data_IF_463210703707
#
_entry.id   IF_463210703707
#
_cell.length_a   1.000
_cell.length_b   1.000
_cell.length_c   1.000
_cell.angle_alpha   90.00
_cell.angle_beta   90.00
_cell.angle_gamma   90.00
#
_symmetry.space_group_name_H-M   'P 1'
#
loop_
_entity.id
_entity.type
_entity.pdbx_description
1 polymer ?
#
# COMPACT_ATOMS: atom_id res chain seq x y z
N UNK A 1 7.32 -26.81 6.15
CA UNK A 1 7.26 -25.97 7.58
C UNK A 1 6.22 -25.24 7.35
N UNK A 2 5.46 -25.17 8.84
CA UNK A 2 4.12 -25.18 9.01
C UNK A 2 4.18 -23.49 9.31
N UNK A 3 2.67 -22.79 8.35
CA UNK A 3 3.03 -21.51 8.94
C UNK A 3 1.67 -21.19 9.59
N UNK A 4 1.58 -20.09 10.02
CA UNK A 4 0.64 -19.41 10.90
C UNK A 4 0.14 -17.91 10.66
N UNK A 5 -0.52 -17.74 10.01
CA UNK A 5 -1.15 -15.92 9.56
C UNK A 5 -1.57 -15.44 10.60
N UNK A 6 -1.21 -14.65 10.79
CA UNK A 6 -2.43 -13.69 11.68
C UNK A 6 -2.12 -12.42 11.11
N UNK A 7 -3.67 -12.03 10.55
CA UNK A 7 -3.61 -11.04 9.75
C UNK A 7 -5.14 -10.61 9.55
N UNK A 8 -5.67 -8.91 9.80
CA UNK A 8 -6.78 -8.34 9.08
C UNK A 8 -7.50 -9.04 8.09
N UNK A 9 -8.47 -9.76 7.91
CA UNK A 9 -9.10 -10.06 6.72
C UNK A 9 -10.74 -9.27 6.80
N UNK A 10 -11.06 -8.18 7.73
CA UNK A 10 -12.33 -7.68 7.35
C UNK A 10 -12.20 -6.55 6.60
N UNK A 11 -11.45 -5.77 5.84
CA UNK A 11 -11.62 -5.27 4.62
C UNK A 11 -10.38 -5.40 3.69
N UNK A 12 -10.33 -5.32 2.12
CA UNK A 12 -9.58 -5.26 1.24
C UNK A 12 -8.55 -4.18 1.16
N UNK A 13 -7.20 -4.52 0.86
CA UNK A 13 -6.16 -3.09 1.13
C UNK A 13 -4.90 -3.87 0.46
N UNK A 14 -3.95 -3.23 0.14
CA UNK A 14 -2.31 -3.88 -0.87
C UNK A 14 -1.44 -5.02 -0.32
N UNK A 15 -2.15 -5.21 1.34
CA UNK A 15 -1.59 -6.40 2.26
C UNK A 15 -2.35 -7.55 2.36
N UNK A 16 -3.92 -7.23 2.08
CA UNK A 16 -4.67 -8.84 1.98
C UNK A 16 -4.83 -9.49 0.01
N UNK A 17 -4.78 -8.10 -0.31
CA UNK A 17 -4.43 -8.84 -2.03
C UNK A 17 -3.08 -9.46 -1.95
N UNK A 18 -1.82 -9.07 -1.28
CA UNK A 18 -0.40 -9.82 -1.83
C UNK A 18 -0.70 -11.04 -0.58
N UNK A 19 -1.38 -10.84 0.58
CA UNK A 19 -1.63 -12.25 1.02
C UNK A 19 -2.50 -13.37 0.47
N UNK A 20 -3.72 -12.58 -0.10
CA UNK A 20 -4.53 -13.74 -1.12
C UNK A 20 -3.81 -14.41 -2.06
N UNK A 21 -2.83 -13.51 -2.93
CA UNK A 21 -2.17 -14.52 -4.02
C UNK A 21 -1.07 -15.54 -3.20
N UNK A 22 -0.48 -14.74 -2.64
CA UNK A 22 0.30 -16.05 -1.16
C UNK A 22 -0.18 -17.20 -0.84
N UNK A 23 -1.91 -16.89 -0.42
CA UNK A 23 -2.26 -18.07 0.61
C UNK A 23 -2.78 -19.08 -0.87
N UNK A 24 -3.18 -18.28 -1.80
CA UNK A 24 -3.92 -19.18 -3.02
C UNK A 24 -3.08 -20.05 -4.06
N UNK A 25 -1.41 -19.57 -3.73
CA UNK A 25 -0.78 -20.41 -4.50
C UNK A 25 0.19 -21.41 -3.81
N UNK A 26 -0.11 -21.63 -2.22
CA UNK A 26 0.40 -22.63 -1.45
C UNK A 26 -0.45 -23.70 -0.83
N UNK A 27 -1.32 -24.43 -1.83
CA UNK A 27 -2.31 -25.52 -2.18
C UNK A 27 -1.64 -26.65 -1.09
N UNK A 28 -0.70 -26.62 -0.52
CA UNK A 28 0.40 -27.77 0.31
C UNK A 28 -0.28 -28.01 1.76
N UNK A 29 -1.26 -27.53 2.02
CA UNK A 29 -2.06 -27.42 3.51
C UNK A 29 -1.06 -26.73 5.16
N UNK A 30 0.18 -26.32 4.65
CA UNK A 30 0.84 -25.94 5.44
C UNK A 30 0.23 -24.71 5.71
N UNK A 31 -0.31 -23.84 5.74
CA UNK A 31 -1.31 -22.74 6.25
C UNK A 31 -2.13 -22.63 6.44
N UNK A 32 -2.06 -22.47 7.88
CA UNK A 32 -3.30 -21.92 9.04
C UNK A 32 -3.33 -20.39 9.28
N UNK A 33 -4.49 -19.53 9.30
CA UNK A 33 -4.98 -18.58 9.22
C UNK A 33 -6.19 -17.97 10.39
N UNK A 34 -5.61 -16.86 10.83
CA UNK A 34 -6.26 -16.20 12.62
C UNK A 34 -6.73 -15.01 12.10
N UNK A 35 -8.02 -14.98 11.98
CA UNK A 35 -8.36 -13.27 11.52
C UNK A 35 -8.32 -12.27 12.58
N UNK A 36 -8.04 -11.19 12.95
CA UNK A 36 -8.32 -10.08 14.00
C UNK A 36 -9.37 -9.77 13.70
N UNK A 37 -9.93 -9.51 13.43
CA UNK A 37 -11.28 -8.63 12.85
C UNK A 37 -12.25 -9.43 13.23
N UNK A 38 -13.68 -9.11 13.33
CA UNK A 38 -14.55 -10.01 14.04
C UNK A 38 -14.91 -10.89 12.83
N UNK A 39 -14.97 -10.33 11.92
CA UNK A 39 -15.90 -11.30 10.01
C UNK A 39 -14.18 -11.01 9.09
N UNK A 40 -14.75 -12.00 8.22
CA UNK A 40 -13.80 -12.06 6.96
C UNK A 40 -15.07 -11.10 6.11
N UNK A 41 -13.88 -10.06 5.43
CA UNK A 41 -14.46 -9.35 4.43
C UNK A 41 -15.22 -10.24 3.05
N UNK A 42 -16.16 -9.79 2.53
CA UNK A 42 -16.80 -10.99 1.50
C UNK A 42 -15.86 -10.87 -0.02
N UNK A 43 -15.87 -9.70 -0.35
CA UNK A 43 -14.52 -9.98 -1.22
C UNK A 43 -13.61 -10.64 -0.93
N UNK A 44 -12.97 -10.62 0.21
CA UNK A 44 -11.83 -11.43 0.70
C UNK A 44 -12.30 -13.12 0.61
N UNK A 45 -13.47 -12.95 1.40
CA UNK A 45 -14.43 -14.36 1.18
C UNK A 45 -14.52 -15.23 -0.16
N UNK A 46 -14.77 -14.55 -0.95
CA UNK A 46 -14.90 -15.00 -2.57
C UNK A 46 -13.72 -15.37 -2.81
N UNK A 47 -12.44 -14.53 -2.83
CA UNK A 47 -11.16 -15.10 -2.93
C UNK A 47 -10.52 -16.53 -2.15
N UNK A 48 -10.74 -16.78 -1.45
CA UNK A 48 -10.79 -17.84 -0.38
C UNK A 48 -11.61 -18.45 0.32
N UNK A 49 -12.34 -19.12 -0.86
CA UNK A 49 -13.82 -19.72 -0.27
C UNK A 49 -13.50 -20.99 0.50
N UNK A 50 -12.42 -22.14 0.26
CA UNK A 50 -11.87 -23.34 1.29
C UNK A 50 -10.95 -22.90 2.45
N UNK A 51 -10.33 -21.89 2.29
CA UNK A 51 -9.32 -21.54 3.39
C UNK A 51 -9.93 -21.46 4.92
N UNK A 52 -9.64 -22.60 5.82
CA UNK A 52 -10.37 -22.55 6.98
C UNK A 52 -9.85 -20.72 7.84
N UNK A 53 -10.33 -20.36 8.60
CA UNK A 53 -10.45 -19.03 9.22
C UNK A 53 -10.65 -19.15 10.66
N UNK A 54 -9.81 -18.77 11.27
CA UNK A 54 -9.72 -19.01 12.95
C UNK A 54 -10.21 -16.99 13.36
N UNK A 55 -11.17 -16.74 14.28
CA UNK A 55 -10.84 -15.80 14.51
C UNK A 55 -10.58 -15.85 15.62
N UNK A 56 -9.54 -14.42 15.94
CA UNK A 56 -8.90 -13.92 17.58
C UNK A 56 -9.37 -13.82 18.40
N UNK A 57 -10.63 -13.47 18.75
CA UNK A 57 -11.75 -12.94 19.52
C UNK A 57 -13.07 -13.49 19.53
N UNK A 58 -13.08 -14.66 19.13
CA UNK A 58 -14.21 -15.42 19.04
C UNK A 58 -13.81 -16.70 19.93
N UNK A 59 -14.73 -17.25 21.16
CA UNK A 59 -14.30 -18.19 22.30
C UNK A 59 -14.77 -19.45 21.31
N UNK A 60 -15.92 -19.73 20.45
CA UNK A 60 -16.23 -20.95 19.81
C UNK A 60 -16.22 -20.52 18.07
N UNK A 61 -15.20 -20.65 17.07
CA UNK A 61 -15.39 -20.18 15.76
C UNK A 61 -16.50 -19.90 15.12
N UNK A 62 -17.50 -20.87 15.46
CA UNK A 62 -18.77 -21.14 14.67
C UNK A 62 -19.54 -20.59 15.31
N UNK A 63 -19.46 -19.66 16.63
CA UNK A 63 -20.51 -18.79 17.22
C UNK A 63 -19.59 -17.22 17.12
N UNK A 64 -20.58 -16.60 16.80
CA UNK A 64 -20.28 -14.94 16.71
C UNK A 64 -20.07 -14.33 18.13
N UNK A 65 -20.15 -15.18 19.44
CA UNK A 65 -19.27 -15.30 20.70
C UNK A 65 -17.95 -14.25 21.11
N UNK A 66 -18.18 -12.77 21.31
CA UNK A 66 -16.90 -12.25 21.41
C UNK A 66 -16.57 -12.30 22.76
N UNK A 67 -15.17 -12.77 22.61
CA UNK A 67 -14.44 -13.07 24.11
C UNK A 67 -14.19 -11.46 24.95
N UNK A 68 -14.60 -11.66 25.95
CA UNK A 68 -14.08 -10.21 27.06
C UNK A 68 -12.70 -9.77 26.34
N UNK A 69 -12.59 -8.05 26.26
CA UNK A 69 -11.51 -7.33 25.98
C UNK A 69 -10.13 -8.00 27.05
N UNK A 70 -10.47 -7.84 27.86
CA UNK A 70 -9.10 -8.46 28.73
C UNK A 70 -8.81 -9.35 28.98
N UNK A 71 -9.64 -11.06 28.31
CA UNK A 71 -9.02 -12.17 28.27
C UNK A 71 -8.58 -12.38 26.22
N UNK A 72 -8.92 -11.38 25.71
CA UNK A 72 -8.70 -11.52 24.53
C UNK A 72 -6.93 -12.14 24.06
N UNK A 73 -6.05 -11.39 24.66
CA UNK A 73 -4.54 -11.76 24.29
C UNK A 73 -4.24 -12.93 24.75
N UNK A 74 -5.02 -13.17 25.40
CA UNK A 74 -5.08 -14.75 26.53
C UNK A 74 -5.04 -15.46 25.82
N UNK A 75 -6.60 -15.59 24.84
CA UNK A 75 -7.47 -16.09 23.70
C UNK A 75 -6.60 -16.25 22.57
N UNK A 76 -6.11 -15.60 21.45
CA UNK A 76 -4.94 -15.28 20.71
C UNK A 76 -3.67 -15.88 21.09
N UNK A 77 -2.77 -16.16 22.40
CA UNK A 77 -2.11 -16.67 22.77
C UNK A 77 -2.28 -17.90 23.19
N UNK A 78 -3.27 -18.78 23.47
CA UNK A 78 -3.79 -20.19 23.22
C UNK A 78 -4.11 -20.59 21.51
N UNK A 79 -4.84 -19.34 21.01
CA UNK A 79 -5.09 -20.16 19.36
C UNK A 79 -3.98 -20.28 18.72
N UNK A 80 -2.61 -19.26 19.20
CA UNK A 80 -1.47 -19.44 17.98
C UNK A 80 -0.64 -20.50 19.07
N UNK A 81 -1.03 -21.15 20.08
CA UNK A 81 -0.16 -22.75 20.43
C UNK A 81 -0.93 -23.56 20.06
N UNK A 82 -2.35 -23.98 20.01
CA UNK A 82 -3.29 -24.71 19.31
C UNK A 82 -2.49 -25.52 17.98
N UNK A 83 -2.16 -24.29 17.07
CA UNK A 83 -1.96 -23.81 15.91
C UNK A 83 -0.55 -25.17 15.73
N UNK A 84 0.43 -25.35 16.71
CA UNK A 84 1.47 -25.66 16.41
C UNK A 84 2.26 -25.38 15.29
N UNK A 85 2.34 -24.31 15.00
CA UNK A 85 2.92 -23.46 13.91
C UNK A 85 4.31 -23.64 13.66
N UNK A 86 5.75 -23.72 13.02
CA UNK A 86 6.95 -23.73 13.14
C UNK A 86 7.13 -22.26 13.20
N UNK A 87 6.07 -21.40 12.38
CA UNK A 87 6.31 -20.00 12.50
C UNK A 87 5.01 -19.13 12.05
N UNK A 88 4.49 -18.17 13.16
CA UNK A 88 4.01 -17.22 13.33
C UNK A 88 4.15 -16.10 12.28
N UNK A 89 3.34 -15.52 11.53
CA UNK A 89 3.71 -14.74 10.81
C UNK A 89 2.74 -13.45 10.88
N UNK A 90 2.54 -12.59 11.74
CA UNK A 90 2.04 -11.56 11.76
C UNK A 90 2.42 -10.41 10.49
N UNK A 91 0.87 -9.65 10.02
CA UNK A 91 0.68 -9.17 8.76
C UNK A 91 0.18 -7.53 9.33
N UNK A 92 1.67 -6.85 9.27
CA UNK A 92 1.23 -5.08 9.07
C UNK A 92 0.39 -5.01 10.50
N UNK A 93 0.27 -5.90 11.60
CA UNK A 93 -0.53 -4.97 13.09
C UNK A 93 0.52 -5.51 14.24
N UNK A 94 -0.28 -4.50 15.11
CA UNK A 94 0.52 -5.15 16.88
C UNK A 94 -0.64 -5.49 17.32
N UNK A 95 -0.58 -7.45 17.30
CA UNK A 95 -1.43 -7.86 18.08
C UNK A 95 -1.46 -7.72 19.78
N UNK A 96 -2.64 -7.72 20.42
CA UNK A 96 -2.82 -7.90 22.09
C UNK A 96 -2.46 -9.39 21.97
N UNK A 97 -1.08 -9.39 22.31
CA UNK A 97 -0.26 -10.86 23.10
C UNK A 97 -0.16 -11.12 24.12
N UNK A 98 -0.38 -12.03 25.19
CA UNK A 98 -0.28 -12.12 26.50
C UNK A 98 1.20 -12.11 26.73
N UNK A 99 1.69 -12.70 25.94
CA UNK A 99 3.26 -13.43 26.22
C UNK A 99 3.41 -14.15 24.74
N UNK A 100 5.21 -14.31 23.95
CA UNK A 100 5.76 -14.85 23.03
C UNK A 100 4.90 -16.44 23.47
N UNK A 101 4.62 -16.96 22.23
CA UNK A 101 4.30 -18.40 21.97
C UNK A 101 5.13 -19.28 22.71
N UNK A 102 5.37 -20.30 23.52
CA UNK A 102 6.55 -20.88 23.81
C UNK A 102 7.21 -22.13 22.62
N UNK A 103 6.18 -22.36 21.41
CA UNK A 103 6.46 -23.20 20.32
C UNK A 103 6.38 -21.88 18.94
N UNK A 104 7.02 -22.08 17.96
CA UNK A 104 7.18 -21.38 16.58
C UNK A 104 8.22 -19.88 16.53
N UNK A 105 8.50 -19.69 15.99
CA UNK A 105 8.95 -18.04 15.86
C UNK A 105 8.37 -17.03 15.36
N UNK A 106 7.94 -16.06 16.05
CA UNK A 106 6.89 -14.77 15.53
C UNK A 106 7.86 -13.99 14.85
N UNK A 107 7.26 -13.88 13.50
CA UNK A 107 7.48 -13.04 12.76
C UNK A 107 6.63 -11.98 12.89
N UNK A 108 6.94 -10.38 12.62
CA UNK A 108 6.14 -9.65 12.02
C UNK A 108 6.27 -8.81 10.51
N UNK A 109 5.56 -8.89 10.02
CA UNK A 109 5.61 -8.28 8.43
C UNK A 109 5.29 -7.09 8.13
N UNK A 110 6.29 -6.24 8.00
CA UNK A 110 6.05 -4.78 7.95
C UNK A 110 5.12 -4.24 7.10
N UNK A 111 4.32 -3.77 6.34
CA UNK A 111 3.78 -3.13 5.34
C UNK A 111 3.61 -1.17 5.45
N UNK A 112 4.27 -0.82 6.68
CA UNK A 112 3.91 0.65 6.55
C UNK A 112 3.24 1.14 8.38
N UNK A 113 2.92 -0.09 8.90
CA UNK A 113 2.50 0.08 10.60
C UNK A 113 3.44 0.90 11.49
N UNK A 114 4.64 0.41 10.88
CA UNK A 114 6.19 1.22 11.72
C UNK A 114 6.28 2.54 11.77
N UNK A 115 5.43 3.10 10.29
CA UNK A 115 5.10 4.74 10.26
C UNK A 115 4.19 5.35 11.17
N UNK A 116 3.13 4.42 11.52
CA UNK A 116 1.95 4.83 12.21
C UNK A 116 2.05 4.26 13.86
N UNK A 117 2.78 3.46 14.04
CA UNK A 117 2.55 3.02 15.61
C UNK A 117 3.08 3.29 16.35
N UNK A 118 2.68 4.43 17.54
CA UNK A 118 3.01 5.30 18.90
C UNK A 118 4.03 4.02 19.38
N UNK A 119 5.30 4.84 19.43
CA UNK A 119 6.42 4.31 20.36
C UNK A 119 5.66 4.19 21.94
N UNK A 120 4.75 3.43 22.32
CA UNK A 120 4.32 3.16 23.43
C UNK A 120 4.70 1.78 24.07
N UNK A 121 4.67 1.73 25.49
CA UNK A 121 4.75 -0.27 25.92
C UNK A 121 4.13 -0.77 25.69
N UNK A 122 2.87 -0.64 24.55
CA UNK A 122 2.35 -1.96 23.45
C UNK A 122 2.79 -2.38 22.79
N UNK A 123 3.21 -1.28 21.79
CA UNK A 123 4.30 -1.84 20.22
C UNK A 123 5.76 -2.28 20.95
N UNK A 124 6.50 -1.50 21.76
CA UNK A 124 7.86 -1.67 22.50
C UNK A 124 7.57 -3.51 22.82
N UNK A 125 6.61 -3.29 23.74
CA UNK A 125 6.67 -5.18 24.07
C UNK A 125 6.18 -6.36 22.98
N UNK A 126 5.44 -5.96 21.95
CA UNK A 126 5.22 -6.52 21.27
C UNK A 126 6.45 -6.90 20.26
N UNK A 127 7.39 -5.76 20.03
CA UNK A 127 8.33 -5.74 18.95
C UNK A 127 9.19 -6.64 19.93
N UNK A 128 9.48 -6.63 21.38
CA UNK A 128 10.46 -7.20 22.30
C UNK A 128 10.36 -9.13 22.06
N UNK A 129 9.45 -9.21 20.98
CA UNK A 129 8.84 -10.81 21.44
C UNK A 129 9.53 -11.40 19.86
N UNK A 130 9.97 -10.59 19.07
CA UNK A 130 9.62 -11.06 17.59
C UNK A 130 11.12 -12.10 17.83
N UNK A 131 11.20 -12.78 16.86
CA UNK A 131 12.55 -13.56 16.31
C UNK A 131 13.02 -12.90 14.84
N UNK A 132 12.26 -12.76 14.21
CA UNK A 132 11.97 -11.80 13.07
C UNK A 132 11.37 -11.03 12.64
N UNK A 133 11.70 -9.88 11.80
CA UNK A 133 10.76 -8.83 11.08
C UNK A 133 10.93 -9.23 9.66
N UNK A 134 9.94 -8.91 8.72
CA UNK A 134 10.19 -8.94 7.14
C UNK A 134 9.33 -7.46 6.85
N UNK A 135 10.73 -6.35 6.41
CA UNK A 135 9.80 -5.33 5.58
C UNK A 135 9.68 -5.74 4.47
N UNK A 136 8.48 -4.86 3.79
CA UNK A 136 7.59 -4.90 2.60
C UNK A 136 8.74 -4.18 1.64
N UNK A 137 9.53 -3.23 2.04
CA UNK A 137 10.51 -2.03 1.00
C UNK A 137 11.49 -2.19 1.89
N UNK A 138 12.34 -1.61 1.46
CA UNK A 138 13.86 -1.14 2.23
C UNK A 138 13.94 0.63 2.97
N UNK A 139 12.67 1.28 2.32
CA UNK A 139 12.43 2.11 3.54
C UNK A 139 11.63 1.93 4.62
N UNK A 140 10.87 0.46 4.64
CA UNK A 140 10.17 0.27 5.68
C UNK A 140 11.12 -0.33 6.51
N UNK A 141 12.10 -1.31 6.31
CA UNK A 141 13.38 -1.43 7.18
C UNK A 141 13.87 -0.35 7.62
N UNK A 142 14.57 0.68 6.93
CA UNK A 142 15.17 1.71 7.15
C UNK A 142 13.86 2.49 8.55
N UNK A 143 12.88 2.76 8.51
CA UNK A 143 11.74 3.50 9.23
C UNK A 143 11.53 2.63 10.37
N UNK A 144 12.08 1.04 10.01
CA UNK A 144 11.84 0.11 11.98
C UNK A 144 13.07 0.39 12.45
N UNK A 145 14.28 0.22 11.41
CA UNK A 145 15.42 0.80 12.59
C UNK A 145 15.45 2.32 13.11
N UNK A 146 15.04 2.92 12.29
CA UNK A 146 15.54 4.40 12.96
C UNK A 146 14.22 4.83 14.09
N UNK A 147 13.49 4.44 13.95
CA UNK A 147 12.07 4.34 15.41
C UNK A 147 12.47 3.46 16.29
N UNK A 148 12.27 2.26 16.31
CA UNK A 148 12.41 1.42 17.38
C UNK A 148 13.93 0.34 17.31
N UNK A 149 14.54 0.27 18.03
CA UNK A 149 15.34 -0.79 18.48
C UNK A 149 15.23 -2.13 18.53
N UNK A 150 14.96 -2.90 17.61
CA UNK A 150 14.89 -3.95 17.25
C UNK A 150 15.84 -5.52 17.74
N UNK A 151 15.23 -6.12 18.83
CA UNK A 151 15.95 -7.54 19.23
C UNK A 151 16.26 -8.24 18.34
N UNK A 152 16.02 -8.34 16.59
CA UNK A 152 16.19 -9.30 16.06
C UNK A 152 16.45 -8.84 14.79
N UNK A 153 16.57 -10.00 13.56
CA UNK A 153 17.07 -9.50 12.37
C UNK A 153 15.82 -9.18 11.94
N UNK A 154 15.91 -8.42 10.75
CA UNK A 154 15.24 -7.46 9.50
C UNK A 154 15.22 -7.56 8.10
N UNK A 155 14.89 -8.35 7.45
CA UNK A 155 14.79 -8.94 6.38
C UNK A 155 14.05 -8.08 5.06
N UNK A 156 14.69 -7.54 4.11
CA UNK A 156 13.62 -7.18 3.25
C UNK A 156 13.19 -7.83 2.22
N UNK A 157 11.76 -8.21 1.96
CA UNK A 157 11.32 -8.61 0.96
C UNK A 157 10.05 -7.69 0.24
N UNK A 158 10.78 -7.22 -1.01
CA UNK A 158 9.94 -6.56 -1.53
C UNK A 158 8.76 -6.90 -1.86
N UNK A 159 7.53 -6.14 -1.49
CA UNK A 159 6.28 -6.31 -2.14
C UNK A 159 6.10 -6.61 -3.89
N UNK A 160 5.84 -8.01 -4.12
CA UNK A 160 5.53 -7.92 -5.76
C UNK A 160 4.26 -8.97 -6.31
N UNK A 161 3.55 -8.08 -7.02
CA UNK A 161 2.04 -8.63 -7.37
C UNK A 161 2.24 -9.77 -8.52
N UNK A 162 1.57 -10.54 -8.52
CA UNK A 162 1.23 -11.11 -10.19
C UNK A 162 1.03 -10.57 -11.18
N UNK A 163 1.71 -10.71 -12.44
CA UNK A 163 1.60 -10.01 -13.51
C UNK A 163 0.28 -9.85 -13.47
N UNK A 164 -0.20 -8.51 -13.95
CA UNK A 164 -2.60 -8.68 -14.13
C UNK A 164 -2.49 -9.28 -15.55
N UNK A 165 -3.85 -9.62 -15.72
CA UNK A 165 -4.26 -9.82 -16.65
C UNK A 165 -4.90 -8.59 -17.51
N UNK A 166 -5.02 -9.07 -18.63
CA UNK A 166 -6.09 -7.72 -19.71
C UNK A 166 -4.52 -6.17 -19.86
N UNK A 167 -3.32 -6.77 -19.86
CA UNK A 167 -2.55 -5.67 -20.42
C UNK A 167 -2.84 -5.73 -21.80
N UNK A 168 -2.34 -4.62 -22.20
CA UNK A 168 -2.74 -4.50 -24.26
C UNK A 168 -0.79 -4.75 -24.47
N UNK A 169 -0.25 -5.85 -25.63
CA UNK A 169 0.94 -5.84 -26.09
C UNK A 169 1.06 -4.45 -26.90
N UNK A 170 0.06 -4.07 -27.09
CA UNK A 170 0.13 -2.13 -28.09
C UNK A 170 0.34 -0.82 -26.93
N UNK A 171 1.26 -0.30 -27.13
CA UNK A 171 1.27 0.76 -26.60
C UNK A 171 -0.01 1.87 -26.75
N UNK A 172 -0.24 2.76 -25.49
CA UNK A 172 -1.35 3.20 -25.83
C UNK A 172 -1.17 4.77 -26.44
N UNK A 173 -1.52 5.20 -27.34
CA UNK A 173 -1.08 6.35 -28.19
C UNK A 173 -1.81 7.78 -26.98
N UNK A 174 -1.36 8.57 -26.98
CA UNK A 174 -1.75 9.89 -26.07
C UNK A 174 -2.58 10.08 -27.22
N UNK A 175 -3.85 10.18 -26.74
CA UNK A 175 -5.39 10.74 -27.08
C UNK A 175 -5.27 12.00 -26.21
N UNK A 176 -6.47 12.77 -26.76
CA UNK A 176 -7.12 13.93 -26.00
C UNK A 176 -8.51 13.62 -25.99
N UNK A 177 -8.93 13.48 -24.53
CA UNK A 177 -8.42 14.40 -23.49
C UNK A 177 -7.40 13.94 -23.07
N UNK A 178 -6.13 14.50 -22.58
CA UNK A 178 -5.29 13.18 -21.56
C UNK A 178 -6.08 12.72 -20.25
N UNK A 179 -6.20 11.37 -20.64
CA UNK A 179 -6.88 10.72 -19.32
C UNK A 179 -5.82 11.02 -18.08
N UNK A 180 -5.93 11.24 -16.72
CA UNK A 180 -4.84 10.89 -15.49
C UNK A 180 -5.77 10.39 -14.49
N UNK A 181 -4.91 9.60 -13.96
CA UNK A 181 -5.78 8.54 -13.28
C UNK A 181 -5.26 8.32 -11.80
N UNK A 182 -5.87 8.35 -10.58
CA UNK A 182 -5.60 7.92 -9.61
C UNK A 182 -5.94 6.77 -8.79
N UNK A 183 -5.71 6.10 -8.25
CA UNK A 183 -6.41 4.98 -7.93
C UNK A 183 -5.52 4.85 -6.44
N UNK A 184 -6.73 4.89 -5.34
CA UNK A 184 -6.21 4.79 -3.64
C UNK A 184 -7.51 4.68 -2.65
N UNK A 185 -7.31 4.33 -1.68
CA UNK A 185 -8.34 4.88 -0.85
C UNK A 185 -8.67 6.12 -0.40
N UNK A 186 -9.60 6.65 -0.55
CA UNK A 186 -10.08 8.08 -0.06
C UNK A 186 -10.08 8.60 0.96
N UNK A 187 -8.89 9.02 1.55
CA UNK A 187 -8.58 9.57 2.86
C UNK A 187 -7.39 10.59 2.31
N UNK A 188 -7.33 11.95 3.08
CA UNK A 188 -6.24 13.03 3.01
C UNK A 188 -4.84 12.59 2.76
N UNK A 189 -4.32 11.55 3.56
CA UNK A 189 -3.24 10.96 3.18
C UNK A 189 -2.79 10.50 1.83
N UNK A 190 -3.66 10.53 1.35
CA UNK A 190 -3.39 9.87 0.08
C UNK A 190 -3.13 10.82 -1.18
N UNK A 191 -3.22 12.48 -0.84
CA UNK A 191 -3.16 13.76 -1.34
C UNK A 191 -4.19 13.52 -2.43
N UNK A 192 -4.70 13.58 -2.60
CA UNK A 192 -6.06 13.26 -4.09
C UNK A 192 -6.38 15.26 -4.38
N UNK A 193 -6.35 15.78 -2.88
CA UNK A 193 -6.60 17.31 -3.07
C UNK A 193 -5.34 17.92 -3.94
N UNK A 194 -4.12 17.49 -4.12
CA UNK A 194 -3.07 18.07 -5.01
C UNK A 194 -3.46 17.66 -6.40
N UNK A 195 -3.50 16.39 -6.68
CA UNK A 195 -4.25 16.11 -8.01
C UNK A 195 -5.91 17.07 -8.33
N UNK A 196 -6.11 17.34 -7.57
CA UNK A 196 -7.40 18.35 -8.06
C UNK A 196 -7.39 19.64 -8.38
N UNK A 197 -6.16 20.02 -7.25
CA UNK A 197 -5.26 21.35 -7.54
C UNK A 197 -4.70 21.67 -8.87
N UNK A 198 -4.01 20.57 -9.31
CA UNK A 198 -3.10 20.24 -10.59
C UNK A 198 -4.19 20.47 -11.62
N UNK A 199 -5.51 19.62 -11.13
CA UNK A 199 -6.34 19.63 -12.87
C UNK A 199 -6.76 21.32 -13.19
N UNK A 200 -7.10 21.95 -11.97
CA UNK A 200 -7.56 23.28 -11.85
C UNK A 200 -6.65 23.85 -13.00
N UNK A 201 -5.14 23.88 -12.61
CA UNK A 201 -4.11 24.56 -12.92
C UNK A 201 -3.74 24.24 -14.76
N UNK A 202 -3.88 22.65 -14.70
CA UNK A 202 -3.59 22.67 -16.25
C UNK A 202 -4.73 23.07 -16.96
N UNK A 203 -6.31 22.80 -16.48
CA UNK A 203 -6.83 23.56 -17.14
C UNK A 203 -7.36 25.03 -17.51
N UNK A 204 -7.00 26.06 -16.36
CA UNK A 204 -5.99 27.16 -16.51
C UNK A 204 -5.14 27.36 -17.74
N UNK A 205 -4.19 26.28 -18.04
CA UNK A 205 -2.92 26.94 -18.86
C UNK A 205 -3.68 26.45 -20.60
N UNK A 206 -5.22 25.42 -20.25
CA UNK A 206 -5.60 25.36 -21.65
C UNK A 206 -5.13 24.01 -22.11
N UNK A 207 -4.66 23.38 -21.11
CA UNK A 207 -5.30 21.66 -21.68
C UNK A 207 -6.35 21.35 -21.76
N UNK A 208 -6.56 19.87 -22.53
CA UNK A 208 -7.23 19.53 -22.98
C UNK A 208 -7.33 18.10 -22.12
N UNK A 209 -7.46 17.71 -20.60
CA UNK A 209 -7.13 16.56 -19.57
C UNK A 209 -8.53 16.52 -19.12
N UNK A 210 -8.28 15.12 -18.55
CA UNK A 210 -9.36 14.67 -17.33
C UNK A 210 -8.58 13.96 -16.45
N UNK A 211 -9.71 14.01 -15.23
CA UNK A 211 -8.85 12.89 -13.95
C UNK A 211 -9.76 12.20 -13.47
N UNK A 212 -9.40 11.02 -13.68
CA UNK A 212 -10.36 9.65 -13.08
C UNK A 212 -9.28 9.74 -11.29
N UNK A 213 -10.46 9.26 -10.50
CA UNK A 213 -10.26 9.30 -9.17
C UNK A 213 -10.97 7.45 -8.83
N UNK A 214 -10.56 6.67 -8.77
CA UNK A 214 -11.03 5.48 -8.60
C UNK A 214 -10.46 5.02 -6.88
N UNK A 215 -11.57 4.44 -6.14
CA UNK A 215 -11.54 4.08 -4.83
C UNK A 215 -12.61 4.49 -3.93
N UNK A 216 -12.62 4.26 -2.98
CA UNK A 216 -13.48 4.67 -1.51
C UNK A 216 -13.09 4.61 -0.39
N UNK A 217 -13.82 5.45 0.36
CA UNK A 217 -12.91 6.29 1.74
C UNK A 217 -13.39 7.32 2.03
N UNK A 218 -13.60 7.48 3.45
CA UNK A 218 -14.45 8.47 4.71
C UNK A 218 -14.47 10.26 4.06
N UNK A 219 -13.53 9.96 3.27
CA UNK A 219 -13.00 11.63 2.78
C UNK A 219 -13.59 11.63 1.49
N UNK A 220 -14.00 11.46 1.33
CA UNK A 220 -14.80 11.35 -0.46
C UNK A 220 -15.51 12.60 -0.52
N UNK A 221 -16.26 12.74 0.01
CA UNK A 221 -17.55 14.39 0.06
C UNK A 221 -16.83 15.20 -0.16
N UNK A 222 -15.54 15.42 1.04
CA UNK A 222 -14.54 16.53 0.98
C UNK A 222 -13.90 16.88 -0.14
N UNK A 223 -13.23 15.89 -0.89
CA UNK A 223 -12.33 15.75 -2.45
C UNK A 223 -13.33 16.31 -3.39
N UNK A 224 -15.00 16.15 -3.13
CA UNK A 224 -16.08 15.99 -4.49
C UNK A 224 -16.25 17.51 -4.14
N UNK A 225 -16.43 17.92 -2.86
CA UNK A 225 -17.19 19.31 -2.45
C UNK A 225 -15.52 20.57 -2.61
N UNK A 226 -14.43 20.16 -2.95
CA UNK A 226 -12.96 21.01 -3.19
C UNK A 226 -12.89 21.07 -4.88
N UNK A 227 -13.41 20.06 -5.30
CA UNK A 227 -14.01 19.68 -6.95
C UNK A 227 -14.45 20.60 -7.53
N UNK A 228 -15.71 20.64 -7.23
CA UNK A 228 -17.17 21.47 -7.13
C UNK A 228 -16.42 23.10 -7.20
N UNK A 229 -15.60 23.00 -5.69
CA UNK A 229 -15.01 24.50 -5.70
C UNK A 229 -14.24 25.06 -6.61
N UNK A 230 -13.74 24.30 -7.07
CA UNK A 230 -12.53 24.68 -8.02
C UNK A 230 -12.98 24.80 -9.49
N UNK A 231 -14.23 24.47 -9.85
CA UNK A 231 -14.96 24.58 -10.89
C UNK A 231 -14.43 23.77 -12.04
N UNK A 232 -14.01 22.11 -11.43
CA UNK A 232 -13.71 21.13 -12.42
C UNK A 232 -14.95 20.40 -13.44
N UNK A 233 -16.41 20.64 -12.89
CA UNK A 233 -17.19 19.87 -13.83
C UNK A 233 -17.12 18.49 -13.63
N UNK A 234 -17.53 18.00 -15.24
CA UNK A 234 -17.17 16.78 -15.57
C UNK A 234 -15.63 16.56 -16.21
N UNK A 235 -14.52 17.08 -15.87
CA UNK A 235 -13.39 17.12 -16.08
C UNK A 235 -12.75 16.08 -15.05
N UNK A 236 -13.73 15.88 -13.64
CA UNK A 236 -13.05 14.85 -12.47
C UNK A 236 -14.19 13.93 -12.64
N UNK A 237 -14.06 12.80 -12.23
CA UNK A 237 -14.63 11.83 -12.38
C UNK A 237 -14.32 10.94 -11.23
N UNK A 238 -15.06 10.73 -10.13
CA UNK A 238 -14.93 9.57 -9.02
C UNK A 238 -16.11 8.77 -9.86
N UNK A 239 -14.98 7.52 -10.07
CA UNK A 239 -15.64 6.26 -10.28
C UNK A 239 -15.67 5.18 -9.41
N UNK A 240 -15.36 5.46 -8.30
CA UNK A 240 -16.00 4.48 -7.30
C UNK A 240 -14.70 3.52 -7.07
N UNK A 241 -14.90 2.23 -6.56
CA UNK A 241 -14.17 1.01 -6.69
C UNK A 241 -13.98 -0.30 -7.79
N UNK A 242 -13.01 -0.15 -8.48
CA UNK A 242 -13.01 -0.89 -9.36
C UNK A 242 -12.55 -2.39 -9.08
N UNK A 243 -13.49 -3.06 -9.56
CA UNK A 243 -13.46 -4.64 -9.19
C UNK A 243 -12.09 -4.65 -10.62
N UNK A 244 -12.33 -4.35 -11.80
CA UNK A 244 -11.23 -4.82 -12.60
C UNK A 244 -10.40 -3.47 -13.25
N UNK A 245 -9.40 -3.49 -12.18
CA UNK A 245 -8.09 -2.65 -12.84
C UNK A 245 -7.66 -2.45 -13.93
N UNK A 246 -7.90 -3.66 -14.35
CA UNK A 246 -7.47 -3.55 -15.59
C UNK A 246 -7.95 -2.60 -16.77
N UNK A 247 -9.21 -2.57 -16.67
CA UNK A 247 -10.26 -0.99 -17.72
C UNK A 247 -9.73 -0.19 -17.12
N UNK A 248 -9.55 0.27 -16.07
CA UNK A 248 -9.43 1.81 -15.15
C UNK A 248 -7.55 1.85 -15.89
N UNK A 249 -6.28 1.04 -16.13
CA UNK A 249 -5.43 1.69 -15.96
C UNK A 249 -5.30 1.14 -18.00
N UNK A 250 -6.02 0.38 -18.68
CA UNK A 250 -5.80 0.70 -19.86
C UNK A 250 -6.37 1.81 -20.56
N UNK A 251 -7.09 2.73 -19.84
CA UNK A 251 -7.91 4.09 -20.31
C UNK A 251 -7.22 5.14 -19.89
N UNK A 252 -6.28 5.10 -19.07
CA UNK A 252 -5.35 6.14 -18.25
C UNK A 252 -3.79 6.37 -18.92
N UNK A 253 -3.81 7.59 -19.14
CA UNK A 253 -2.30 7.85 -19.98
C UNK A 253 -0.83 8.20 -19.05
N UNK A 254 -1.47 8.95 -18.01
CA UNK A 254 -0.81 9.57 -17.34
C UNK A 254 -1.28 9.09 -15.73
N UNK A 255 -0.63 8.28 -14.50
CA UNK A 255 -0.92 7.75 -13.19
C UNK A 255 -0.54 9.27 -11.72
N UNK A 256 -1.11 9.80 -11.44
CA UNK A 256 -0.87 10.80 -10.10
C UNK A 256 -0.72 9.60 -8.62
N UNK A 257 0.27 9.65 -8.42
CA UNK A 257 0.58 8.88 -7.14
C UNK A 257 0.97 10.57 -6.33
N UNK A 258 0.21 10.94 -5.39
CA UNK A 258 0.31 12.17 -4.22
C UNK A 258 0.45 11.80 -2.97
N UNK A 259 0.60 10.94 -2.37
CA UNK A 259 0.31 10.25 -1.00
C UNK A 259 1.57 11.39 -0.18
N UNK A 260 1.09 11.69 1.19
CA UNK A 260 2.32 12.24 2.04
C UNK A 260 3.20 11.10 2.78
N UNK A 261 2.55 9.67 3.03
CA UNK A 261 3.09 9.06 3.03
C UNK A 261 2.59 7.37 1.93
N UNK A 262 3.49 6.54 1.50
CA UNK A 262 3.44 6.03 1.12
C UNK A 262 4.74 4.44 1.38
N UNK A 263 4.96 3.52 2.06
CA UNK A 263 5.66 2.94 2.24
C UNK A 263 6.04 1.74 1.15
N UNK A 264 5.63 2.23 -0.08
CA UNK A 264 6.16 1.06 -1.42
C UNK A 264 4.86 1.51 -2.58
N UNK A 265 3.92 1.71 -2.69
CA UNK A 265 3.04 2.03 -3.87
C UNK A 265 2.67 1.02 -4.79
N UNK A 266 2.22 0.04 -4.19
CA UNK A 266 1.52 -1.30 -4.64
C UNK A 266 0.84 -0.57 -6.68
N UNK A 267 -0.60 0.22 -6.40
CA UNK A 267 -1.17 0.87 -7.62
C UNK A 267 0.23 1.51 -8.38
N UNK A 268 0.98 1.97 -8.10
CA UNK A 268 1.72 2.30 -9.12
C UNK A 268 2.52 1.31 -9.75
N UNK A 269 2.94 0.65 -8.77
CA UNK A 269 3.71 -1.12 -9.84
C UNK A 269 2.39 -1.44 -10.83
N UNK A 270 0.64 -1.31 -10.74
CA UNK A 270 0.05 -2.15 -11.23
C UNK A 270 -0.18 -0.72 -13.01
N UNK A 271 -0.02 0.24 -12.35
CA UNK A 271 -0.14 1.67 -13.21
C UNK A 271 1.12 0.97 -14.26
N UNK A 272 2.35 0.83 -13.78
CA UNK A 272 3.76 0.91 -14.44
C UNK A 272 3.42 -1.07 -15.63
N UNK A 273 2.84 -2.01 -15.20
CA UNK A 273 2.48 -3.33 -15.85
C UNK A 273 1.95 -2.56 -16.99
N UNK A 274 0.44 -1.80 -17.20
CA UNK A 274 -0.07 -1.19 -17.93
C UNK A 274 0.61 -0.36 -18.94
N UNK A 275 1.91 0.29 -18.83
CA UNK A 275 2.45 1.29 -19.34
C UNK A 275 2.16 2.71 -19.56
N UNK A 276 1.45 3.26 -18.39
CA UNK A 276 1.12 4.01 -17.65
C UNK A 276 2.44 4.60 -17.04
N UNK A 277 2.95 5.52 -17.19
CA UNK A 277 3.98 6.37 -16.57
C UNK A 277 3.58 6.99 -15.36
N UNK A 278 4.22 7.30 -14.02
CA UNK A 278 4.01 7.30 -12.95
C UNK A 278 4.62 9.21 -12.48
N UNK A 279 3.52 9.93 -12.02
CA UNK A 279 4.01 10.85 -11.23
C UNK A 279 4.12 10.65 -9.52
N UNK A 280 5.13 10.90 -8.84
CA UNK A 280 5.13 10.22 -7.65
C UNK A 280 6.05 11.59 -6.71
N UNK A 281 5.85 11.32 -5.47
CA UNK A 281 6.57 11.97 -4.38
C UNK A 281 7.97 11.18 -4.27
N UNK A 282 9.33 11.84 -3.96
CA UNK A 282 10.34 10.96 -3.94
C UNK A 282 10.50 10.96 -1.98
N UNK A 283 9.25 10.34 -1.65
CA UNK A 283 9.11 9.86 -0.57
C UNK A 283 8.88 8.46 0.03
N UNK A 284 9.55 7.75 1.07
CA UNK A 284 9.12 6.46 1.87
C UNK A 284 9.36 5.22 0.83
N UNK A 285 8.71 4.71 0.29
CA UNK A 285 9.38 3.28 -0.66
C UNK A 285 8.48 3.58 -2.05
N UNK A 286 7.89 4.75 -2.63
CA UNK A 286 7.62 4.84 -3.71
C UNK A 286 8.94 5.24 -4.77
N UNK A 287 10.15 5.58 -4.31
CA UNK A 287 11.36 5.37 -5.15
C UNK A 287 11.69 4.15 -5.61
N UNK A 288 11.40 2.83 -4.72
CA UNK A 288 11.95 1.97 -5.06
C UNK A 288 11.27 1.21 -6.20
N UNK A 289 9.76 1.80 -6.47
CA UNK A 289 8.41 1.14 -7.40
C UNK A 289 8.87 1.83 -8.38
N UNK A 290 9.22 3.00 -8.50
CA UNK A 290 9.38 3.70 -10.00
C UNK A 290 10.49 4.40 -9.97
N UNK A 291 11.42 4.00 -11.34
CA UNK A 291 12.43 4.60 -11.83
C UNK A 291 12.63 5.97 -11.74
N UNK A 292 12.29 7.08 -11.73
CA UNK A 292 12.47 8.62 -11.61
C UNK A 292 13.40 8.56 -13.47
N UNK A 293 12.49 9.63 -14.14
CA UNK A 293 13.18 10.02 -15.21
C UNK A 293 13.17 8.76 -16.51
N UNK A 294 13.04 7.19 -15.91
CA UNK A 294 12.65 6.25 -16.93
C UNK A 294 11.36 5.97 -16.74
N UNK A 295 10.32 5.57 -15.94
CA UNK A 295 9.01 4.86 -16.13
C UNK A 295 8.13 5.84 -15.53
N UNK A 296 8.84 7.49 -14.44
CA UNK A 296 8.05 8.00 -14.40
C UNK A 296 8.36 9.59 -13.81
N UNK A 297 7.83 10.72 -13.41
CA UNK A 297 8.83 11.37 -12.81
C UNK A 297 8.55 12.04 -11.61
N UNK A 298 9.73 11.55 -10.64
CA UNK A 298 9.61 11.86 -9.30
C UNK A 298 9.89 13.85 -8.90
N UNK A 299 8.95 13.89 -7.72
CA UNK A 299 9.11 14.83 -7.55
C UNK A 299 9.29 15.68 -5.95
N UNK A 300 10.03 16.38 -5.56
CA UNK A 300 10.50 16.29 -3.96
C UNK A 300 9.10 17.31 -3.25
N UNK A 301 8.57 16.73 -1.88
CA UNK A 301 7.03 17.27 -1.48
C UNK A 301 7.87 18.54 -0.89
N UNK A 302 7.17 19.70 -1.06
CA UNK A 302 7.58 21.03 -0.90
C UNK A 302 6.43 21.71 -0.32
N UNK A 303 5.17 21.32 -0.21
CA UNK A 303 4.04 22.30 0.75
C UNK A 303 3.79 21.47 2.15
N UNK A 304 3.76 22.45 2.57
CA UNK A 304 3.45 22.25 4.42
C UNK A 304 2.26 21.11 4.19
N UNK A 305 1.76 20.78 5.61
CA UNK A 305 0.50 20.68 6.00
C UNK A 305 -0.56 22.05 5.99
N UNK A 306 -0.08 22.63 6.60
CA UNK A 306 -0.41 23.89 6.90
C UNK A 306 -1.08 24.87 5.51
N UNK A 307 0.09 25.04 4.60
CA UNK A 307 -0.12 25.65 3.33
C UNK A 307 -0.77 24.89 2.84
N UNK A 308 -1.19 23.51 2.42
CA UNK A 308 -1.79 22.56 1.82
C UNK A 308 -3.23 22.86 2.59
N UNK A 309 -3.96 22.99 3.62
CA UNK A 309 -5.10 23.05 4.60
C UNK A 309 -5.57 24.69 3.94
N UNK A 310 -4.72 25.58 4.10
CA UNK A 310 -4.97 27.08 3.53
C UNK A 310 -5.55 26.70 2.10
N UNK A 311 -4.73 26.25 1.06
CA UNK A 311 -4.92 25.84 -0.37
C UNK A 311 -6.58 25.26 -0.24
N UNK A 312 -6.72 24.30 0.19
CA UNK A 312 -7.86 23.29 0.11
C UNK A 312 -9.13 23.39 0.77
N UNK A 313 -8.67 23.51 2.66
CA UNK A 313 -9.98 23.63 2.70
C UNK A 313 -9.41 22.20 4.02
N UNK A 314 -8.70 21.01 3.63
CA UNK A 314 -9.03 20.05 3.69
C UNK A 314 -7.82 19.23 4.84
N UNK A 315 -8.52 18.92 6.11
CA UNK A 315 -7.32 19.08 7.66
C UNK A 315 -6.78 17.44 6.64
N UNK A 316 -5.53 17.51 7.02
CA UNK A 316 -4.55 16.10 6.98
C UNK A 316 -4.01 15.94 8.32
N UNK A 317 -4.22 14.57 8.74
CA UNK A 317 -4.31 14.51 10.36
C UNK A 317 -2.78 12.97 10.30
N UNK A 318 -2.00 13.71 10.20
CA UNK A 318 -0.79 12.77 10.25
C UNK A 318 0.30 13.22 10.98
N UNK A 319 0.40 12.12 12.27
CA UNK A 319 0.73 13.54 13.10
C UNK A 319 2.08 12.56 13.34
N UNK A 320 2.73 11.65 12.11
CA UNK A 320 4.05 11.48 12.37
C UNK A 320 5.38 11.83 11.01
N UNK A 321 6.51 11.14 11.18
CA UNK A 321 7.67 12.19 10.24
C UNK A 321 7.30 11.42 9.38
N UNK A 322 7.83 11.26 8.11
CA UNK A 322 7.78 10.02 6.87
C UNK A 322 9.42 10.32 6.56
N UNK A 323 9.68 9.08 5.70
CA UNK A 323 11.24 8.73 5.21
C UNK A 323 11.83 9.40 4.11
N UNK A 324 12.87 9.81 4.15
CA UNK A 324 13.71 11.32 3.10
C UNK A 324 14.35 9.96 2.78
N UNK A 325 14.54 9.15 1.31
CA UNK A 325 15.23 8.38 0.87
C UNK A 325 16.48 9.03 0.36
N UNK A 326 16.78 10.37 0.03
CA UNK A 326 17.81 11.39 0.08
C UNK A 326 18.90 11.22 1.04
N UNK A 327 18.43 11.65 2.32
CA UNK A 327 19.21 12.17 3.57
C UNK A 327 19.01 11.06 4.09
N UNK A 328 18.55 10.05 3.95
CA UNK A 328 18.32 8.73 4.71
C UNK A 328 17.87 9.28 6.34
N UNK A 329 16.51 10.07 6.27
CA UNK A 329 16.14 10.14 8.13
C UNK A 329 14.69 10.52 7.81
N UNK A 330 14.16 10.70 8.95
CA UNK A 330 13.02 10.93 9.39
C UNK A 330 12.61 12.33 9.56
N UNK A 331 11.77 13.17 8.22
CA UNK A 331 11.75 14.23 8.20
C UNK A 331 9.78 14.95 8.33
N UNK A 332 9.87 15.47 8.32
CA UNK A 332 8.19 16.47 8.77
C UNK A 332 7.61 16.13 7.54
N UNK A 333 6.46 15.40 7.41
CA UNK A 333 5.17 15.11 6.35
C UNK A 333 5.56 16.96 5.36
N UNK A 334 5.20 16.50 4.24
CA UNK A 334 4.97 17.51 3.37
C UNK A 334 4.23 16.47 2.02
N UNK A 335 3.55 17.91 0.95
CA UNK A 335 2.91 17.48 -0.11
C UNK A 335 3.12 17.64 -1.03
N UNK A 336 3.21 17.64 -2.19
CA UNK A 336 3.60 17.71 -3.45
C UNK A 336 3.05 19.45 -3.79
N UNK A 337 3.66 19.98 -4.69
CA UNK A 337 3.19 21.51 -5.22
C UNK A 337 2.32 20.37 -6.34
N UNK A 338 1.06 21.27 -6.22
CA UNK A 338 0.20 21.14 -7.48
C UNK A 338 0.47 21.73 -8.77
N UNK A 339 1.45 22.75 -8.89
CA UNK A 339 2.08 23.38 -9.86
C UNK A 339 3.14 22.62 -10.24
N UNK A 340 4.35 22.05 -9.73
CA UNK A 340 5.00 20.90 -10.26
C UNK A 340 4.39 19.75 -10.63
N UNK A 341 3.60 19.52 -9.93
CA UNK A 341 2.53 18.23 -10.43
C UNK A 341 2.10 18.14 -11.90
N UNK A 342 1.61 20.15 -12.24
CA UNK A 342 1.25 19.90 -14.03
C UNK A 342 2.58 20.51 -14.27
N UNK A 343 3.82 21.39 -13.90
CA UNK A 343 4.41 21.30 -14.93
C UNK A 343 5.59 19.70 -15.24
N UNK A 344 5.19 18.73 -14.74
CA UNK A 344 5.75 17.20 -14.90
C UNK A 344 4.72 16.59 -15.94
N UNK A 345 3.47 16.81 -15.86
CA UNK A 345 2.20 16.46 -17.02
C UNK A 345 2.93 17.30 -17.98
N UNK A 346 2.68 18.38 -18.01
CA UNK A 346 3.26 19.13 -19.37
C UNK A 346 4.57 18.58 -20.11
N UNK A 347 5.51 17.96 -19.39
CA UNK A 347 6.79 16.94 -19.78
C UNK A 347 6.03 15.65 -20.63
N UNK A 348 5.49 15.23 -19.41
CA UNK A 348 5.02 13.98 -19.88
C UNK A 348 3.91 13.91 -21.26
N UNK A 349 3.39 14.72 -21.09
CA UNK A 349 2.39 14.62 -22.71
C UNK A 349 3.40 15.04 -24.21
N UNK A 350 4.69 15.42 -24.30
CA UNK A 350 5.55 15.55 -25.16
C UNK A 350 5.19 14.14 -25.78
N UNK A 351 5.00 13.82 -27.26
CA UNK A 351 5.06 12.62 -27.92
C UNK A 351 5.49 11.78 -27.29
N UNK A 352 7.53 12.55 -27.67
CA UNK A 352 8.62 11.22 -27.84
C UNK A 352 8.71 10.91 -26.05
N UNK A 353 8.51 11.45 -25.17
CA UNK A 353 8.62 11.49 -23.84
C UNK A 353 7.69 10.68 -23.39
N UNK A 354 6.70 10.88 -23.73
CA UNK A 354 5.21 9.58 -23.23
C UNK A 354 5.33 8.47 -23.55
N UNK A 355 5.79 8.42 -25.37
CA UNK A 355 6.41 7.11 -26.02
C UNK A 355 7.38 6.15 -24.87
N UNK A 356 8.34 6.74 -24.77
CA UNK A 356 9.61 6.35 -24.63
C UNK A 356 9.21 5.81 -22.80
N UNK A 357 8.63 6.57 -21.93
CA UNK A 357 8.34 6.50 -20.56
C UNK A 357 7.12 5.17 -20.48
N UNK A 358 6.51 5.47 -21.71
CA UNK A 358 5.21 4.22 -21.43
C UNK A 358 5.79 2.83 -21.60
N UNK A 359 6.68 2.93 -22.61
CA UNK A 359 7.50 1.44 -22.85
C UNK A 359 8.37 1.26 -21.65
N UNK A 360 9.05 2.15 -21.11
CA UNK A 360 10.28 1.48 -20.28
C UNK A 360 8.90 1.01 -18.45
N UNK A 361 7.68 1.80 -18.59
CA UNK A 361 7.08 1.97 -17.98
C UNK A 361 6.44 0.05 -17.68
N UNK A 362 6.07 -0.13 -18.79
CA UNK A 362 5.87 -1.74 -19.32
C UNK A 362 6.57 -2.90 -18.93
N UNK A 363 7.63 -2.13 -19.38
CA UNK A 363 9.15 -3.45 -19.03
C UNK A 363 9.78 -3.48 -17.67
N UNK A 364 9.93 -2.33 -16.95
CA UNK A 364 10.52 -2.39 -15.93
C UNK A 364 9.91 -3.20 -14.66
N UNK A 365 8.39 -3.37 -14.57
CA UNK A 365 7.66 -4.05 -13.47
C UNK A 365 8.45 -5.37 -13.58
N UNK A 366 8.28 -5.85 -15.11
CA UNK A 366 8.18 -7.31 -15.76
C UNK A 366 9.54 -7.69 -15.79
N UNK A 367 11.02 -7.15 -15.76
CA UNK A 367 12.27 -7.24 -15.36
C UNK A 367 12.64 -7.09 -13.92
N UNK A 368 12.17 -6.75 -12.92
CA UNK A 368 12.40 -6.19 -11.27
C UNK A 368 11.41 -6.97 -10.64
N UNK A 369 10.25 -7.04 -10.82
CA UNK A 369 9.87 -6.95 -9.73
C UNK A 369 8.48 -8.52 -9.89
N UNK A 370 9.45 -9.62 -10.06
CA UNK A 370 8.82 -10.92 -10.44
C UNK A 370 8.42 -11.79 -9.11
N UNK A 371 6.65 -11.83 -9.17
CA UNK A 371 6.05 -12.66 -7.65
C UNK A 371 6.67 -14.23 -7.71
N UNK A 372 7.15 -14.98 -8.56
CA UNK A 372 8.30 -16.07 -8.16
C UNK A 372 9.60 -15.53 -7.12
N UNK A 373 10.02 -14.27 -7.26
CA UNK A 373 11.17 -13.79 -6.92
C UNK A 373 10.70 -13.90 -4.99
N UNK A 374 9.80 -12.91 -5.30
CA UNK A 374 8.66 -12.48 -3.64
C UNK A 374 8.65 -13.93 -2.89
N UNK A 375 7.87 -14.67 -3.34
CA UNK A 375 7.62 -15.98 -3.08
C UNK A 375 8.75 -16.90 -2.66
N UNK A 376 10.14 -16.95 -3.04
CA UNK A 376 11.25 -17.36 -2.49
C UNK A 376 11.70 -16.64 -1.56
N UNK A 377 12.01 -15.18 -2.10
CA UNK A 377 12.69 -14.34 -1.20
C UNK A 377 11.97 -14.61 0.23
N UNK A 378 10.70 -14.62 0.54
CA UNK A 378 10.15 -14.95 1.44
C UNK A 378 9.82 -16.11 2.46
N UNK A 379 9.54 -16.95 1.59
CA UNK A 379 10.21 -18.42 2.36
C UNK A 379 11.75 -18.70 2.93
N UNK A 380 12.56 -18.34 2.34
CA UNK A 380 13.76 -18.52 2.90
C UNK A 380 14.17 -17.07 3.80
N UNK A 381 13.70 -15.94 3.87
CA UNK A 381 13.61 -15.19 5.38
C UNK A 381 12.78 -15.79 6.14
N UNK A 382 12.02 -16.59 6.08
CA UNK A 382 11.10 -17.61 7.21
C UNK A 382 11.71 -18.37 7.30
N UNK A 383 12.40 -19.09 6.98
CA UNK A 383 13.44 -20.29 6.84
C UNK A 383 14.80 -19.56 7.98
N UNK A 384 15.12 -18.67 7.69
CA UNK A 384 16.64 -17.89 8.31
C UNK A 384 15.87 -17.96 9.54
N UNK A 385 14.85 -17.51 10.46
CA UNK A 385 14.39 -17.65 11.46
C UNK A 385 14.15 -18.62 12.08
N UNK A 386 13.75 -19.73 11.74
CA UNK A 386 13.81 -21.51 12.10
C UNK A 386 14.62 -22.15 12.33
N UNK A 387 16.30 -21.23 11.13
CA UNK A 387 17.12 -22.33 12.01
C UNK A 387 18.05 -21.42 12.90
#
# INVERSE_FOLDING_TARGET
MKKLHVINLGKMGGVERLFLQYINDTTDGSNEVICISSEVGEEIRRQMPDQKVTFANRLVNALPLRCPQFLRKYLLKSKIEKANADVVIVWDLVPGLAAKPKRGKLVYYDHGCSWRYPKNHKTLRFLAMLDGVISASFASKRVMELRFNLPCPNHVVINRLKTPSGISDSLKPLGKPIRIGTASRLVSLKGISVSLLMMQELLRRGHDVTLEIAGKGPDRAEFEALAEKLELGDRVIFSGFQDNVADFFNRTHIYMSTPITEPFGLSCMEALYFGVPVIFPQVDGQPEVIKDGHCGIGLLPSVTIDEHQRLTGIKVDFPHDVYDPLSDTLVMPKLLSHLECADAVEKLIVPETYQSMSQNAQRYPVEHFSYAMFKTEFDDALKSFTA
#
